data_IF_909714807777
#
_entry.id   IF_909714807777
#
_cell.length_a   1.000
_cell.length_b   1.000
_cell.length_c   1.000
_cell.angle_alpha   90.00
_cell.angle_beta   90.00
_cell.angle_gamma   90.00
#
_symmetry.space_group_name_H-M   'P 1'
#
loop_
_entity.id
_entity.type
_entity.pdbx_description
1 polymer ?
#
# COMPACT_ATOMS: atom_id res chain seq x y z
N UNK A 1 -7.35 -3.48 -31.01
CA UNK A 1 -6.59 -1.99 -31.25
C UNK A 1 -6.71 -1.28 -29.54
N UNK A 2 -7.46 -2.17 -28.45
CA UNK A 2 -7.56 -1.68 -27.32
C UNK A 2 -6.22 -1.93 -26.30
N UNK A 3 -5.92 -3.23 -26.52
CA UNK A 3 -4.46 -3.76 -26.01
C UNK A 3 -3.52 -2.55 -26.02
N UNK A 4 -2.77 -2.32 -27.44
CA UNK A 4 -1.76 -1.32 -27.75
C UNK A 4 -1.94 -0.08 -27.21
N UNK A 5 -3.17 0.09 -27.38
CA UNK A 5 -3.79 1.46 -27.19
C UNK A 5 -3.08 1.67 -24.80
N UNK A 6 -3.78 0.68 -24.02
CA UNK A 6 -3.43 0.49 -23.25
C UNK A 6 -1.67 0.43 -22.71
N UNK A 7 -1.28 -0.44 -23.52
CA UNK A 7 0.56 -0.16 -23.43
C UNK A 7 1.00 1.11 -23.39
N UNK A 8 0.58 1.63 -24.73
CA UNK A 8 1.02 3.18 -24.70
C UNK A 8 0.84 3.86 -24.28
N UNK A 9 -0.20 4.10 -23.11
CA UNK A 9 -1.01 4.84 -21.74
C UNK A 9 0.44 4.29 -20.98
N UNK A 10 0.14 3.46 -20.50
CA UNK A 10 1.10 2.67 -19.64
C UNK A 10 2.71 2.94 -19.84
N UNK A 11 3.14 2.81 -21.25
CA UNK A 11 4.23 3.36 -21.02
C UNK A 11 4.77 5.20 -20.98
N UNK A 12 3.19 5.72 -21.43
CA UNK A 12 3.73 7.36 -21.54
C UNK A 12 3.57 7.75 -19.64
N UNK A 13 2.60 7.46 -18.82
CA UNK A 13 2.77 7.21 -17.66
C UNK A 13 4.52 7.15 -16.52
N UNK A 14 4.59 5.98 -17.10
CA UNK A 14 5.71 5.82 -16.63
C UNK A 14 6.79 6.94 -17.62
N UNK A 15 7.15 7.12 -18.13
CA UNK A 15 8.02 8.16 -19.35
C UNK A 15 7.85 9.70 -18.21
N UNK A 16 6.23 10.11 -18.14
CA UNK A 16 6.19 10.86 -17.59
C UNK A 16 6.72 11.02 -15.52
N UNK A 17 6.26 10.11 -15.02
CA UNK A 17 6.58 10.13 -13.58
C UNK A 17 7.78 9.94 -13.38
N UNK A 18 9.23 9.29 -14.64
CA UNK A 18 10.40 8.92 -14.29
C UNK A 18 11.09 10.65 -14.62
N UNK A 19 10.49 11.10 -15.15
CA UNK A 19 10.66 12.48 -15.84
C UNK A 19 10.90 13.48 -14.45
N UNK A 20 9.62 13.23 -14.09
CA UNK A 20 8.94 14.31 -12.73
C UNK A 20 9.99 13.67 -11.61
N UNK A 21 10.48 12.42 -11.38
CA UNK A 21 11.49 12.26 -10.71
C UNK A 21 13.21 12.72 -10.80
N UNK A 22 13.21 12.57 -11.88
CA UNK A 22 14.53 13.24 -12.51
C UNK A 22 14.76 14.37 -12.21
N UNK A 23 13.64 15.44 -11.95
CA UNK A 23 13.15 16.85 -12.51
C UNK A 23 13.56 17.24 -10.80
N UNK A 24 12.72 16.55 -9.80
CA UNK A 24 12.76 16.57 -8.50
C UNK A 24 14.47 16.10 -7.80
N UNK A 25 15.15 15.25 -8.41
CA UNK A 25 16.40 14.95 -8.14
C UNK A 25 17.51 16.17 -8.44
N UNK A 26 17.05 16.92 -9.76
CA UNK A 26 17.77 18.10 -9.95
C UNK A 26 17.58 18.90 -8.90
N UNK A 27 16.95 19.25 -8.88
CA UNK A 27 15.70 20.48 -8.15
C UNK A 27 16.71 20.15 -6.66
N UNK A 28 16.61 19.29 -6.00
CA UNK A 28 16.89 18.59 -5.08
C UNK A 28 18.60 18.81 -5.18
N UNK A 29 19.23 18.53 -5.80
CA UNK A 29 20.89 18.97 -5.82
C UNK A 29 21.45 20.28 -6.19
N UNK A 30 20.48 21.03 -7.03
CA UNK A 30 21.04 22.33 -7.34
C UNK A 30 20.68 22.86 -6.23
N UNK A 31 19.47 22.93 -5.12
CA UNK A 31 19.61 23.96 -4.01
C UNK A 31 20.56 24.37 -3.51
N UNK A 32 21.56 22.97 -2.90
CA UNK A 32 22.36 22.72 -2.44
C UNK A 32 23.74 23.53 -2.71
N UNK A 33 23.74 23.74 -4.60
CA UNK A 33 25.27 23.75 -4.83
C UNK A 33 25.09 24.83 -6.01
N UNK A 34 24.32 25.33 -6.67
CA UNK A 34 23.60 26.58 -7.62
C UNK A 34 22.25 27.07 -7.44
N UNK A 35 22.03 28.01 -6.77
CA UNK A 35 20.98 28.86 -6.75
C UNK A 35 20.31 29.28 -7.92
N UNK A 36 21.19 29.69 -9.27
CA UNK A 36 20.47 30.23 -10.66
C UNK A 36 19.77 28.62 -11.14
N UNK A 37 20.19 27.90 -10.91
CA UNK A 37 20.15 26.58 -11.69
C UNK A 37 18.73 26.18 -10.57
N UNK A 38 18.75 25.85 -9.49
CA UNK A 38 17.68 25.77 -8.66
C UNK A 38 16.38 27.01 -8.94
N UNK A 39 16.52 27.86 -8.78
CA UNK A 39 15.11 29.04 -9.42
C UNK A 39 14.74 28.56 -10.91
N UNK A 40 15.98 28.59 -12.02
CA UNK A 40 15.47 28.49 -13.21
C UNK A 40 14.87 26.95 -13.52
N UNK A 41 15.26 25.91 -12.49
CA UNK A 41 14.23 24.18 -12.48
C UNK A 41 13.09 24.95 -11.97
N UNK A 42 12.74 25.31 -10.99
CA UNK A 42 11.32 25.36 -10.50
C UNK A 42 10.70 26.36 -11.09
N UNK A 43 11.17 27.09 -12.01
CA UNK A 43 10.50 28.21 -12.54
C UNK A 43 9.86 27.41 -14.32
N UNK A 44 10.98 26.28 -14.52
CA UNK A 44 10.64 25.60 -15.67
C UNK A 44 9.41 24.74 -14.99
N UNK A 45 8.94 24.28 -13.94
CA UNK A 45 7.68 23.88 -13.70
C UNK A 45 6.46 24.15 -13.41
N UNK A 46 6.41 25.48 -13.14
CA UNK A 46 5.46 26.30 -13.09
C UNK A 46 4.68 26.18 -14.46
N UNK A 47 3.49 25.41 -14.42
CA UNK A 47 2.58 25.86 -15.28
C UNK A 47 2.26 26.91 -15.74
N UNK A 48 2.15 27.81 -15.29
CA UNK A 48 1.76 29.54 -15.26
C UNK A 48 3.09 30.42 -14.89
N UNK A 49 2.46 31.63 -15.71
CA UNK A 49 3.56 32.48 -15.65
C UNK A 49 3.54 33.35 -14.33
N UNK A 50 4.55 33.61 -13.31
CA UNK A 50 4.18 34.12 -12.50
C UNK A 50 3.70 35.61 -12.65
N UNK A 51 2.22 36.21 -12.27
CA UNK A 51 1.65 37.36 -12.30
C UNK A 51 2.30 37.01 -10.70
N UNK A 52 2.91 39.07 -10.68
CA UNK A 52 3.00 39.64 -9.15
C UNK A 52 1.82 39.58 -8.95
N UNK A 53 0.91 39.53 -8.06
CA UNK A 53 -0.25 39.68 -7.73
C UNK A 53 -0.27 40.22 -6.06
N UNK A 54 -0.70 41.03 -6.02
CA UNK A 54 -0.48 42.18 -4.42
C UNK A 54 -1.78 41.14 -3.47
N UNK A 55 -2.74 40.92 -4.27
CA UNK A 55 -3.51 39.95 -3.41
C UNK A 55 -3.29 38.77 -3.38
N UNK A 56 -3.62 38.30 -2.29
CA UNK A 56 -3.57 36.58 -2.01
C UNK A 56 -5.14 36.40 -1.58
N UNK A 57 -5.54 35.46 -1.95
CA UNK A 57 -6.44 34.88 -2.42
C UNK A 57 -6.62 33.38 -1.73
N UNK A 58 -7.05 33.04 -0.33
CA UNK A 58 -7.69 31.40 0.19
C UNK A 58 -9.13 31.62 0.89
N UNK A 59 -9.88 30.83 0.24
CA UNK A 59 -11.22 30.05 0.40
C UNK A 59 -11.58 31.76 0.99
N UNK A 60 -12.00 32.15 -0.33
CA UNK A 60 -12.97 33.27 0.08
C UNK A 60 -12.33 34.67 0.80
N UNK A 61 -11.31 34.44 1.83
CA UNK A 61 -10.33 35.95 2.09
C UNK A 61 -9.35 35.93 1.24
N UNK A 62 -9.85 37.27 1.15
CA UNK A 62 -8.54 38.26 0.38
C UNK A 62 -7.33 39.04 1.11
N UNK A 63 -6.00 39.00 1.15
CA UNK A 63 -5.26 39.98 1.42
C UNK A 63 -4.43 40.76 0.39
N UNK A 64 -4.45 42.28 0.30
CA UNK A 64 -3.39 42.95 -0.55
C UNK A 64 -2.15 43.50 -0.34
N UNK A 65 -2.11 43.91 1.39
CA UNK A 65 -0.78 43.91 2.08
C UNK A 65 -0.42 43.93 3.50
N UNK A 66 0.34 43.28 3.94
CA UNK A 66 0.74 43.68 5.50
C UNK A 66 0.37 42.39 6.63
N UNK A 67 0.40 42.60 7.86
CA UNK A 67 0.37 41.23 8.43
C UNK A 67 -0.87 40.51 7.87
N UNK A 68 -2.00 40.73 7.62
CA UNK A 68 -3.09 39.75 7.34
C UNK A 68 -2.52 38.75 6.37
N UNK A 69 -1.71 39.11 5.48
CA UNK A 69 -0.90 38.37 4.59
C UNK A 69 -0.31 36.88 5.08
N UNK A 70 0.31 37.16 6.45
CA UNK A 70 1.38 35.84 7.42
C UNK A 70 -0.53 35.31 7.57
N UNK A 71 -1.16 35.58 8.32
CA UNK A 71 -2.69 34.91 8.79
C UNK A 71 -2.99 34.05 7.81
N UNK A 72 -2.61 34.66 6.09
CA UNK A 72 -3.67 33.78 5.61
C UNK A 72 -2.71 32.74 5.54
N UNK A 73 -1.01 32.78 5.20
CA UNK A 73 -0.16 32.04 4.89
C UNK A 73 -0.56 30.75 6.23
N UNK A 74 -0.42 31.23 7.51
CA UNK A 74 -0.12 30.47 8.61
C UNK A 74 -1.64 29.28 8.38
N UNK A 75 -2.73 29.89 7.73
CA UNK A 75 -4.14 29.42 7.85
C UNK A 75 -3.94 28.29 6.69
N UNK A 76 -3.34 28.22 5.60
CA UNK A 76 -3.00 27.38 4.13
C UNK A 76 -2.04 26.78 4.49
N UNK A 77 -1.29 26.62 5.08
CA UNK A 77 0.13 25.80 5.65
C UNK A 77 -0.94 25.08 6.70
N UNK A 78 -1.25 25.60 7.42
CA UNK A 78 -1.86 24.37 8.85
C UNK A 78 -2.89 23.41 8.03
N UNK A 79 -3.46 23.87 7.27
CA UNK A 79 -4.51 22.96 6.14
C UNK A 79 -3.66 22.22 5.39
N UNK A 80 -2.94 22.16 4.54
CA UNK A 80 -1.43 21.34 4.45
C UNK A 80 -1.22 20.29 5.05
N UNK A 81 -0.46 21.12 6.52
CA UNK A 81 0.02 19.80 7.24
C UNK A 81 -1.20 19.11 7.65
N UNK A 82 -2.61 19.74 8.19
CA UNK A 82 -3.65 18.81 8.67
C UNK A 82 -4.83 18.18 7.68
N UNK A 83 -4.25 16.75 7.24
CA UNK A 83 -5.07 16.52 6.18
C UNK A 83 -6.40 16.36 6.77
N UNK A 84 -7.34 17.03 5.98
CA UNK A 84 -8.63 17.13 6.11
C UNK A 84 -9.03 15.54 5.15
N UNK A 85 -9.75 14.76 5.47
CA UNK A 85 -9.73 13.78 5.26
C UNK A 85 -10.94 13.94 4.57
N UNK A 86 -10.79 14.44 3.27
CA UNK A 86 -12.57 14.64 2.11
C UNK A 86 -13.54 13.46 2.86
N UNK A 87 -14.65 14.04 2.76
CA UNK A 87 -16.25 13.67 3.04
C UNK A 87 -16.17 12.17 2.00
N UNK A 88 -15.52 11.65 0.83
CA UNK A 88 -15.43 11.07 0.23
C UNK A 88 -14.23 10.24 0.17
N UNK A 89 -12.91 10.49 0.94
CA UNK A 89 -12.24 9.43 1.02
C UNK A 89 -12.21 8.39 0.66
N UNK A 90 -11.71 7.83 -0.56
CA UNK A 90 -11.58 6.42 -1.34
C UNK A 90 -11.55 4.98 -0.25
N UNK A 91 -12.76 5.02 0.41
CA UNK A 91 -12.39 3.83 1.76
C UNK A 91 -11.99 2.70 1.14
N UNK A 92 -12.45 2.10 -0.29
CA UNK A 92 -11.90 0.90 -1.07
C UNK A 92 -10.35 0.94 -0.85
N UNK A 93 -9.48 2.00 -1.34
CA UNK A 93 -7.84 2.40 -0.93
C UNK A 93 -7.92 2.10 0.18
N UNK A 94 -8.35 2.34 1.75
CA UNK A 94 -7.82 2.34 2.94
C UNK A 94 -7.59 0.79 2.89
N UNK A 95 -9.35 0.22 2.49
CA UNK A 95 -9.14 -1.58 2.79
C UNK A 95 -7.95 -2.09 2.25
N UNK A 96 -7.74 -1.65 1.07
CA UNK A 96 -6.66 -1.89 0.08
C UNK A 96 -5.49 -1.81 0.66
N UNK A 97 -5.08 -0.85 1.37
CA UNK A 97 -4.09 -0.56 1.95
C UNK A 97 -4.19 -1.12 3.69
N UNK A 98 -4.68 -1.52 4.32
CA UNK A 98 -5.04 -2.49 5.38
C UNK A 98 -4.61 -3.88 4.89
N UNK A 99 -5.26 -4.32 3.96
CA UNK A 99 -5.02 -5.63 3.45
C UNK A 99 -3.45 -5.92 2.93
N UNK A 100 -3.16 -4.73 2.21
CA UNK A 100 -1.33 -4.74 2.01
C UNK A 100 -0.52 -5.22 2.99
N UNK A 101 -1.02 -4.05 4.08
CA UNK A 101 -0.02 -3.84 5.25
C UNK A 101 -0.19 -5.52 6.25
N UNK A 102 -1.48 -6.50 5.92
CA UNK A 102 -1.42 -7.43 6.66
C UNK A 102 -0.90 -8.40 5.80
N UNK A 103 -0.69 -8.59 4.63
CA UNK A 103 0.05 -9.59 3.91
C UNK A 103 1.81 -9.13 4.38
N UNK A 104 1.93 -8.09 4.39
CA UNK A 104 3.61 -7.86 4.54
C UNK A 104 4.24 -8.20 5.80
N UNK A 105 3.26 -7.87 6.52
CA UNK A 105 3.45 -8.31 8.32
C UNK A 105 3.37 -9.51 8.72
N UNK A 106 2.86 -10.34 7.70
CA UNK A 106 2.41 -11.91 7.60
C UNK A 106 3.64 -12.50 7.07
N UNK A 107 4.02 -12.32 5.94
CA UNK A 107 5.31 -12.73 4.96
C UNK A 107 6.50 -12.08 6.25
N UNK A 108 6.69 -10.59 6.74
CA UNK A 108 7.97 -10.63 7.25
C UNK A 108 7.51 -11.54 9.08
N UNK A 109 6.91 -11.95 9.47
CA UNK A 109 6.34 -12.63 10.40
C UNK A 109 6.98 -13.69 10.08
N UNK A 110 6.35 -14.73 9.46
CA UNK A 110 6.86 -15.62 8.39
C UNK A 110 8.20 -15.74 7.86
N UNK A 111 8.60 -15.30 7.40
CA UNK A 111 9.94 -14.72 7.27
C UNK A 111 11.43 -15.05 8.48
N UNK A 112 11.42 -16.19 9.25
CA UNK A 112 11.89 -16.76 10.18
C UNK A 112 11.96 -17.69 11.26
N UNK A 113 10.39 -18.20 10.82
CA UNK A 113 10.44 -19.60 11.34
C UNK A 113 10.30 -20.41 9.91
N UNK A 114 11.68 -21.57 10.30
CA UNK A 114 12.14 -22.76 9.55
C UNK A 114 10.89 -23.69 9.75
N UNK A 115 10.83 -24.45 8.50
CA UNK A 115 9.72 -25.48 8.27
C UNK A 115 10.66 -26.23 9.38
N UNK A 116 9.73 -26.31 10.59
CA UNK A 116 10.14 -27.68 11.41
C UNK A 116 10.82 -28.76 11.00
N UNK A 117 11.54 -29.43 11.83
CA UNK A 117 12.74 -30.47 10.24
C UNK A 117 12.07 -31.71 11.28
N UNK A 118 10.82 -32.66 10.11
CA UNK A 118 9.93 -33.75 10.19
C UNK A 118 11.09 -34.89 10.77
N UNK A 119 10.80 -35.57 12.06
CA UNK A 119 11.71 -36.58 12.13
C UNK A 119 10.83 -37.71 12.04
N UNK A 120 11.79 -38.56 11.12
CA UNK A 120 11.57 -39.62 10.99
C UNK A 120 10.40 -40.54 12.01
N UNK A 121 11.09 -40.47 12.77
CA UNK A 121 10.23 -40.88 14.18
C UNK A 121 8.67 -40.29 14.45
N UNK A 122 8.42 -39.10 14.30
CA UNK A 122 6.95 -38.59 14.06
C UNK A 122 5.78 -39.07 13.19
N UNK A 123 7.10 -39.28 12.50
CA UNK A 123 5.68 -39.68 11.04
C UNK A 123 5.55 -40.76 10.93
N UNK A 124 6.58 -42.49 11.89
CA UNK A 124 6.08 -43.76 12.07
C UNK A 124 5.69 -43.86 13.08
N UNK A 125 5.37 -42.72 13.94
CA UNK A 125 4.63 -42.60 15.16
C UNK A 125 2.89 -42.08 14.41
N UNK A 126 3.18 -41.94 13.44
CA UNK A 126 1.96 -41.07 12.86
C UNK A 126 1.43 -42.24 12.34
N UNK A 127 2.02 -42.58 11.47
CA UNK A 127 1.60 -44.08 10.93
C UNK A 127 1.17 -45.54 11.23
N UNK A 128 1.58 -45.44 13.09
CA UNK A 128 1.18 -46.30 13.52
C UNK A 128 -0.53 -46.06 14.63
N UNK A 129 -0.26 -44.61 14.71
CA UNK A 129 -1.64 -44.34 15.63
C UNK A 129 -3.15 -44.16 13.89
N UNK A 130 -2.28 -44.35 13.08
CA UNK A 130 -3.26 -44.38 11.69
C UNK A 130 -3.94 -45.97 11.48
N UNK A 131 -2.88 -46.78 11.57
CA UNK A 131 -3.01 -48.60 11.74
C UNK A 131 -4.12 -48.58 13.39
N UNK A 132 -3.72 -48.08 13.71
CA UNK A 132 -4.55 -48.65 15.65
C UNK A 132 -6.00 -48.12 14.63
N UNK A 133 -5.93 -46.73 14.71
CA UNK A 133 -8.09 -46.48 14.52
C UNK A 133 -8.28 -46.80 13.65
N UNK A 134 -7.80 -47.42 12.47
CA UNK A 134 -8.14 -47.97 11.38
C UNK A 134 -8.62 -49.16 11.69
N UNK A 135 -7.47 -50.19 12.84
CA UNK A 135 -7.65 -51.85 13.57
C UNK A 135 -9.10 -51.35 14.13
N UNK A 136 -9.22 -50.52 14.94
CA UNK A 136 -10.26 -50.11 15.97
C UNK A 136 -11.65 -49.96 15.36
N UNK A 137 -11.34 -49.01 13.96
CA UNK A 137 -12.94 -48.95 13.42
C UNK A 137 -13.74 -50.49 12.70
N UNK A 138 -12.28 -51.10 12.20
CA UNK A 138 -12.47 -52.49 11.57
C UNK A 138 -13.14 -53.43 12.39
N UNK A 139 -12.94 -53.09 13.91
CA UNK A 139 -13.36 -54.16 14.88
C UNK A 139 -15.09 -53.87 15.50
N UNK A 140 -15.39 -52.40 15.50
CA UNK A 140 -16.40 -51.76 15.76
C UNK A 140 -17.56 -52.08 14.72
N UNK A 141 -16.89 -51.95 13.64
CA UNK A 141 -17.95 -52.26 12.12
C UNK A 141 -17.94 -53.81 12.05
N UNK A 142 -16.92 -54.81 12.37
CA UNK A 142 -17.70 -55.99 12.80
C UNK A 142 -18.34 -56.37 14.38
N UNK A 143 -18.69 -55.95 15.16
CA UNK A 143 -19.10 -55.86 16.07
C UNK A 143 -20.47 -55.60 15.46
N UNK A 144 -20.84 -54.59 15.54
CA UNK A 144 -22.19 -53.91 14.81
C UNK A 144 -22.41 -54.55 13.62
N UNK A 145 -22.21 -55.30 12.63
CA UNK A 145 -22.82 -56.39 11.78
C UNK A 145 -22.89 -57.80 12.51
N UNK A 146 -22.49 -57.97 13.18
CA UNK A 146 -22.27 -59.36 13.95
C UNK A 146 -23.97 -58.66 14.87
N UNK A 147 -24.22 -57.60 15.85
CA UNK A 147 -25.12 -57.36 16.45
C UNK A 147 -26.47 -57.47 15.82
N UNK A 148 -26.30 -56.49 14.60
CA UNK A 148 -27.37 -57.02 13.85
C UNK A 148 -27.98 -57.97 13.03
N UNK A 149 -27.16 -59.09 12.60
CA UNK A 149 -27.72 -60.27 12.56
C UNK A 149 -28.25 -60.95 13.20
N UNK A 150 -28.03 -60.68 14.67
CA UNK A 150 -29.02 -61.58 15.98
C UNK A 150 -30.05 -61.17 16.11
N UNK A 151 -30.59 -59.75 15.21
CA UNK A 151 -32.04 -59.38 15.57
C UNK A 151 -33.02 -59.65 14.03
N UNK A 152 -32.43 -60.41 13.01
CA UNK A 152 -33.70 -60.94 12.51
C UNK A 152 -33.88 -62.55 12.59
#
# INVERSE_FOLDING_TARGET
MTAAKRILRKAQRQAYASQRESTAEKILKASNTDTKLFYKLINMQRKTPLSNTKILTLNNKTAEDGPGIMDIWQEHFQQLASPTLEQNFDTEKIELAEIQNNIIESIETGKGQGIDHVIVKEVNMAIENLKQENHQIRTEFRQNTTNMGWMS
#
